data_IF_719015956304
#
_entry.id   IF_719015956304
#
_cell.length_a   1.000
_cell.length_b   1.000
_cell.length_c   1.000
_cell.angle_alpha   90.00
_cell.angle_beta   90.00
_cell.angle_gamma   90.00
#
_symmetry.space_group_name_H-M   'P 1'
#
loop_
_entity.id
_entity.type
_entity.pdbx_description
1 polymer ?
#
# COMPACT_ATOMS: atom_id res chain seq x y z
N UNK A 1 20.35 -25.78 3.37
CA UNK A 1 19.23 -25.07 3.77
C UNK A 1 18.94 -24.37 1.62
N UNK A 2 18.24 -24.80 0.91
CA UNK A 2 18.59 -24.51 -0.84
C UNK A 2 17.67 -23.42 -1.00
N UNK A 3 18.36 -22.12 -1.28
CA UNK A 3 18.01 -21.13 -2.08
C UNK A 3 17.17 -21.40 -3.17
N UNK A 4 16.04 -21.08 -3.18
CA UNK A 4 15.64 -21.61 -4.10
C UNK A 4 15.20 -21.06 -5.90
N UNK A 5 16.19 -19.86 -5.86
CA UNK A 5 16.40 -18.34 -6.47
C UNK A 5 17.15 -18.42 -6.95
N UNK A 6 17.19 -18.43 -8.50
CA UNK A 6 18.15 -18.56 -9.50
C UNK A 6 18.99 -17.01 -9.86
N UNK A 7 18.06 -16.12 -9.51
CA UNK A 7 18.70 -14.81 -9.70
C UNK A 7 19.25 -14.52 -8.23
N UNK A 8 20.45 -13.56 -7.62
CA UNK A 8 21.06 -13.32 -7.33
C UNK A 8 20.33 -12.98 -5.94
N UNK A 9 20.32 -13.11 -4.87
CA UNK A 9 19.92 -12.44 -3.64
C UNK A 9 20.69 -11.87 -2.88
N UNK A 10 20.82 -9.98 -2.88
CA UNK A 10 21.85 -9.27 -2.21
C UNK A 10 21.38 -8.47 -1.22
N UNK A 11 22.07 -7.75 -0.14
CA UNK A 11 21.16 -7.10 1.04
C UNK A 11 21.22 -5.30 0.01
N UNK A 12 19.68 -4.94 0.28
CA UNK A 12 19.18 -4.09 -0.21
C UNK A 12 18.70 -2.87 1.29
N UNK A 13 19.19 -1.53 0.78
CA UNK A 13 18.55 -1.21 1.98
C UNK A 13 18.05 0.26 1.46
N UNK A 14 17.01 0.83 1.90
CA UNK A 14 15.98 2.38 1.86
C UNK A 14 17.33 3.51 1.55
N UNK A 15 17.41 4.35 0.79
CA UNK A 15 18.26 5.44 1.17
C UNK A 15 17.71 6.27 2.12
N UNK A 16 18.56 6.51 3.30
CA UNK A 16 18.24 7.31 4.76
C UNK A 16 18.02 6.32 5.80
N UNK A 17 17.72 5.45 5.62
CA UNK A 17 18.04 4.16 6.56
C UNK A 17 18.93 3.07 6.48
N UNK A 18 18.86 2.60 7.79
CA UNK A 18 20.07 1.83 8.44
C UNK A 18 19.90 0.33 8.05
N UNK A 19 18.47 0.11 8.07
CA UNK A 19 17.70 -1.14 7.85
C UNK A 19 18.17 -2.07 6.89
N UNK A 20 18.66 -3.28 6.82
CA UNK A 20 19.01 -4.06 5.42
C UNK A 20 18.00 -5.15 5.63
N UNK A 21 17.46 -5.65 4.52
CA UNK A 21 16.84 -6.58 4.06
C UNK A 21 17.33 -7.34 2.44
N UNK A 22 17.14 -8.97 2.63
CA UNK A 22 17.82 -9.40 1.67
C UNK A 22 16.57 -9.52 1.03
N UNK A 23 17.49 -8.89 -0.71
CA UNK A 23 15.81 -8.90 -1.77
C UNK A 23 16.85 -9.54 -3.02
N UNK A 24 16.33 -9.53 -4.31
CA UNK A 24 16.71 -10.00 -5.41
C UNK A 24 16.11 -8.67 -6.71
N UNK A 25 16.90 -7.91 -7.79
CA UNK A 25 16.02 -7.26 -8.67
C UNK A 25 15.56 -7.43 -9.79
N UNK A 26 14.69 -7.28 -10.05
CA UNK A 26 13.82 -7.72 -11.22
C UNK A 26 12.51 -6.38 -11.78
N UNK A 27 13.92 -5.98 -12.41
CA UNK A 27 13.67 -4.78 -13.07
C UNK A 27 13.72 -3.63 -11.95
N UNK A 28 12.43 -2.55 -12.29
CA UNK A 28 12.68 -1.47 -11.73
C UNK A 28 12.54 -1.82 -9.86
N UNK A 29 11.98 -3.35 -9.77
CA UNK A 29 11.49 -3.10 -8.23
C UNK A 29 12.13 -4.33 -7.93
N UNK A 30 12.56 -4.20 -6.45
CA UNK A 30 13.61 -4.92 -5.86
C UNK A 30 12.39 -6.23 -5.03
N UNK A 31 12.67 -7.24 -4.95
CA UNK A 31 11.45 -8.33 -4.42
C UNK A 31 12.36 -8.97 -2.99
N UNK A 32 11.34 -9.44 -1.96
CA UNK A 32 12.23 -9.60 -1.18
C UNK A 32 12.58 -11.33 -1.40
N UNK A 33 14.01 -11.62 -0.78
CA UNK A 33 14.47 -13.53 -0.89
C UNK A 33 13.73 -14.08 0.16
N UNK A 34 13.96 -15.13 0.55
CA UNK A 34 14.02 -15.98 1.76
C UNK A 34 14.86 -15.76 2.05
N UNK A 35 14.91 -15.65 3.76
CA UNK A 35 15.83 -15.43 4.51
C UNK A 35 17.28 -16.40 4.47
N UNK A 36 17.29 -17.53 3.72
CA UNK A 36 17.94 -18.45 3.76
C UNK A 36 19.08 -18.23 2.34
N UNK A 37 18.43 -17.21 2.06
CA UNK A 37 19.20 -17.07 0.61
C UNK A 37 20.40 -15.82 0.85
N UNK A 38 20.56 -15.19 1.80
CA UNK A 38 21.60 -14.02 2.51
C UNK A 38 22.45 -14.78 2.95
N UNK A 39 23.17 -15.06 2.78
CA UNK A 39 24.48 -15.85 3.54
C UNK A 39 25.51 -14.90 4.53
N UNK A 40 24.86 -15.06 5.41
CA UNK A 40 25.34 -14.31 6.93
C UNK A 40 24.16 -13.18 7.37
N UNK A 41 22.85 -13.49 6.59
CA UNK A 41 21.85 -12.29 6.94
C UNK A 41 22.09 -10.93 6.58
N UNK A 42 21.14 -9.89 6.61
CA UNK A 42 21.65 -8.65 6.29
C UNK A 42 21.46 -8.03 7.97
N UNK A 43 22.91 -7.37 8.18
CA UNK A 43 22.81 -6.50 9.30
C UNK A 43 21.82 -5.26 9.32
N UNK A 44 20.74 -4.65 10.08
CA UNK A 44 19.83 -3.81 10.66
C UNK A 44 20.74 -2.70 11.02
N UNK A 45 22.00 -2.93 11.70
CA UNK A 45 22.46 -2.09 12.91
C UNK A 45 23.30 -1.13 11.56
N UNK A 46 23.28 -1.28 10.57
CA UNK A 46 24.61 -0.84 9.56
C UNK A 46 25.91 -1.14 9.51
N UNK A 47 26.31 -2.57 10.71
CA UNK A 47 27.65 -2.65 10.52
C UNK A 47 28.36 -3.05 9.53
N UNK A 48 27.38 -3.38 8.10
CA UNK A 48 27.93 -3.76 7.11
C UNK A 48 27.38 -2.49 6.09
N UNK A 49 27.84 -2.51 4.80
CA UNK A 49 27.15 -1.39 3.89
C UNK A 49 26.60 -2.45 3.08
N UNK A 50 25.41 -1.96 2.77
CA UNK A 50 24.10 -2.65 1.41
C UNK A 50 24.81 -2.58 0.48
N UNK A 51 24.57 -3.57 0.03
CA UNK A 51 25.00 -3.58 -1.65
C UNK A 51 24.64 -2.35 -2.60
N UNK A 52 23.17 -2.00 -2.59
CA UNK A 52 22.75 -1.04 -2.94
C UNK A 52 21.96 -0.10 -2.07
N UNK A 53 21.77 1.02 -1.94
CA UNK A 53 20.82 1.84 -1.69
C UNK A 53 19.68 2.13 -2.66
N UNK A 54 18.27 1.31 -2.10
CA UNK A 54 17.49 1.87 -3.42
C UNK A 54 16.37 2.97 -2.51
N UNK A 55 16.13 3.60 -4.03
CA UNK A 55 14.29 4.66 -4.03
C UNK A 55 13.17 3.73 -3.02
N UNK A 56 13.03 3.71 -2.45
CA UNK A 56 11.48 3.90 -1.33
C UNK A 56 10.68 3.59 -2.88
N UNK A 57 9.98 2.70 -2.86
CA UNK A 57 8.16 2.60 -3.87
C UNK A 57 7.87 3.75 -3.51
N UNK A 58 7.93 5.00 -4.45
CA UNK A 58 6.84 6.29 -3.56
C UNK A 58 5.34 5.11 -3.82
N UNK A 59 4.52 5.17 -2.55
CA UNK A 59 3.14 4.99 -2.44
C UNK A 59 2.59 6.20 -3.41
N UNK A 60 2.59 5.57 -4.74
CA UNK A 60 1.53 6.71 -5.21
C UNK A 60 0.34 7.00 -3.98
N UNK A 61 0.20 7.61 -3.64
CA UNK A 61 -0.92 8.08 -2.76
C UNK A 61 -2.02 7.67 -3.84
N UNK A 62 -2.69 6.46 -2.63
CA UNK A 62 -3.94 6.17 -3.50
C UNK A 62 -5.27 7.42 -3.39
N UNK A 63 -4.84 7.97 -2.44
CA UNK A 63 -5.57 9.07 -2.67
C UNK A 63 -5.22 10.81 -3.88
N UNK A 64 -4.09 10.42 -4.69
CA UNK A 64 -4.23 10.60 -5.60
C UNK A 64 -4.76 9.92 -7.05
N UNK A 65 -5.23 8.83 -7.38
CA UNK A 65 -5.85 8.17 -7.72
C UNK A 65 -7.46 8.12 -8.02
N UNK A 66 -7.53 8.75 -6.77
CA UNK A 66 -9.55 9.05 -6.13
C UNK A 66 -9.72 10.60 -7.37
N UNK A 67 -9.76 10.42 -8.10
CA UNK A 67 -10.84 10.89 -9.24
C UNK A 67 -12.06 12.47 -8.49
N UNK A 68 -11.55 13.49 -8.21
CA UNK A 68 -12.30 14.26 -7.25
C UNK A 68 -13.84 14.42 -7.54
N UNK A 69 -13.69 13.88 -8.80
CA UNK A 69 -15.46 13.96 -9.48
C UNK A 69 -15.82 12.77 -9.36
N UNK A 70 -15.40 11.57 -9.43
CA UNK A 70 -15.96 10.20 -9.16
C UNK A 70 -16.80 10.08 -7.59
N UNK A 71 -15.62 10.89 -6.50
CA UNK A 71 -16.03 11.54 -5.05
C UNK A 71 -17.19 12.61 -4.78
N UNK A 72 -17.19 13.29 -5.42
CA UNK A 72 -17.90 13.97 -5.35
C UNK A 72 -19.53 13.71 -6.11
N UNK A 73 -19.57 13.09 -7.20
CA UNK A 73 -20.37 12.38 -7.56
C UNK A 73 -21.31 11.83 -6.24
N UNK A 74 -20.61 10.25 -6.12
CA UNK A 74 -21.23 9.57 -4.97
C UNK A 74 -21.51 10.20 -3.79
N UNK A 75 -21.15 11.20 -3.61
CA UNK A 75 -21.56 12.23 -2.22
C UNK A 75 -22.57 12.45 -2.41
N UNK A 76 -22.84 13.25 -3.71
CA UNK A 76 -24.43 14.11 -3.94
C UNK A 76 -25.23 12.64 -4.12
N UNK A 77 -24.87 11.27 -4.72
CA UNK A 77 -25.95 10.66 -5.16
C UNK A 77 -26.05 10.52 -3.47
N UNK A 78 -25.35 10.16 -2.37
CA UNK A 78 -25.63 9.90 -0.90
C UNK A 78 -26.96 10.74 -0.13
N UNK A 79 -26.71 11.88 -0.74
CA UNK A 79 -27.58 13.00 -0.08
C UNK A 79 -28.53 13.25 -0.82
N UNK A 80 -29.05 12.48 -2.18
CA UNK A 80 -29.94 12.60 -2.58
C UNK A 80 -31.32 11.66 -2.14
N UNK A 81 -30.48 10.14 -2.17
CA UNK A 81 -30.82 8.71 -1.29
C UNK A 81 -31.60 9.22 -0.10
N UNK A 82 -30.75 9.73 0.55
CA UNK A 82 -31.25 9.84 2.30
C UNK A 82 -32.11 10.75 2.07
N UNK A 83 -31.95 11.80 1.47
CA UNK A 83 -33.49 12.59 1.32
C UNK A 83 -34.58 12.64 0.88
N UNK A 84 -34.63 11.66 -0.06
CA UNK A 84 -35.64 11.02 -0.43
C UNK A 84 -36.10 9.99 0.51
N UNK A 85 -35.43 8.90 1.60
CA UNK A 85 -35.56 8.23 2.05
C UNK A 85 -36.56 9.24 3.73
N UNK A 86 -35.89 10.02 4.23
CA UNK A 86 -36.70 11.49 4.86
C UNK A 86 -38.04 11.68 4.75
N UNK A 87 -37.43 12.02 2.93
CA UNK A 87 -39.53 12.32 2.56
C UNK A 87 -40.42 11.24 2.71
N UNK A 88 -39.69 10.35 2.53
CA UNK A 88 -40.80 8.72 2.54
C UNK A 88 -41.33 8.87 4.34
N UNK A 89 -40.44 8.88 4.73
CA UNK A 89 -40.46 8.36 6.29
C UNK A 89 -41.31 9.77 6.72
N UNK A 90 -41.18 11.31 6.75
CA UNK A 90 -42.31 11.92 6.61
C UNK A 90 -43.69 11.83 6.31
N UNK A 91 -43.72 11.39 5.26
CA UNK A 91 -44.75 11.14 4.59
C UNK A 91 -45.44 9.55 5.35
N UNK A 92 -44.79 8.80 5.29
CA UNK A 92 -45.30 7.58 6.08
C UNK A 92 -45.62 7.80 7.61
N UNK A 93 -44.96 8.84 8.14
CA UNK A 93 -45.50 9.19 10.18
C UNK A 93 -46.78 10.33 9.58
N UNK A 94 -46.70 10.96 8.75
CA UNK A 94 -47.73 11.98 8.50
C UNK A 94 -49.11 11.23 8.20
N UNK A 95 -49.53 10.11 7.31
CA UNK A 95 -50.07 8.83 6.82
C UNK A 95 -50.92 8.51 8.09
N UNK A 96 -49.67 8.08 8.88
CA UNK A 96 -50.00 7.64 10.42
C UNK A 96 -49.84 8.28 11.63
N UNK A 97 -50.65 9.34 11.13
CA UNK A 97 -51.44 10.16 12.54
C UNK A 97 -52.42 9.22 13.05
N UNK A 98 -52.44 8.38 14.22
CA UNK A 98 -53.32 8.08 15.08
C UNK A 98 -53.53 9.33 15.97
#
# INVERSE_FOLDING_TARGET
MVCRVIDECRCYAYKGETNQFCGTRRGPDVVHCPKDCCFGGCPDDGSRQPFRFIDRPTQRNVLENLKPIEVSISILLCIVVLLGLFHLDLKITSVRKI
#
